data_IF_549031192833
#
_entry.id   IF_549031192833
#
_cell.length_a   1.000
_cell.length_b   1.000
_cell.length_c   1.000
_cell.angle_alpha   90.00
_cell.angle_beta   90.00
_cell.angle_gamma   90.00
#
_symmetry.space_group_name_H-M   'P 1'
#
loop_
_entity.id
_entity.type
_entity.pdbx_description
1 polymer ?
#
# COMPACT_ATOMS: atom_id res chain seq x y z
N UNK A 1 6.53 -45.55 -4.17
CA UNK A 1 5.90 -44.41 -3.81
C UNK A 1 6.82 -43.48 -3.44
N UNK A 2 8.42 -43.27 -3.07
CA UNK A 2 8.91 -42.21 -3.05
C UNK A 2 9.77 -41.21 -3.71
N UNK A 3 9.88 -42.46 -5.15
CA UNK A 3 10.52 -41.35 -6.30
C UNK A 3 10.42 -40.16 -6.69
N UNK A 4 8.76 -39.80 -7.04
CA UNK A 4 8.52 -38.86 -7.90
C UNK A 4 8.43 -38.17 -6.68
N UNK A 5 8.58 -38.12 -5.39
CA UNK A 5 9.03 -36.70 -4.39
C UNK A 5 10.27 -36.35 -4.75
N UNK A 6 11.14 -37.36 -4.95
CA UNK A 6 12.38 -36.85 -4.99
C UNK A 6 12.89 -36.01 -6.35
N UNK A 7 11.81 -36.54 -7.31
CA UNK A 7 12.15 -35.62 -8.76
C UNK A 7 11.41 -34.61 -8.62
N UNK A 8 10.37 -33.92 -7.91
CA UNK A 8 9.18 -33.41 -8.08
C UNK A 8 9.50 -31.80 -7.04
N UNK A 9 10.19 -32.90 -5.95
CA UNK A 9 10.64 -31.89 -5.00
C UNK A 9 11.63 -30.67 -5.04
N UNK A 10 12.31 -30.48 -6.04
CA UNK A 10 13.95 -30.06 -6.10
C UNK A 10 12.99 -28.69 -7.51
N UNK A 11 12.09 -29.37 -8.41
CA UNK A 11 11.26 -28.44 -9.17
C UNK A 11 10.16 -27.22 -8.40
N UNK A 12 9.59 -27.87 -7.80
CA UNK A 12 8.53 -27.34 -7.08
C UNK A 12 8.80 -26.10 -6.04
N UNK A 13 9.99 -26.41 -5.12
CA UNK A 13 11.38 -25.76 -4.86
C UNK A 13 11.86 -24.40 -5.52
N UNK A 14 12.15 -24.69 -7.03
CA UNK A 14 12.59 -23.51 -7.63
C UNK A 14 11.15 -22.98 -8.06
N UNK A 15 10.29 -23.59 -8.21
CA UNK A 15 9.13 -22.83 -8.66
C UNK A 15 8.38 -21.74 -7.62
N UNK A 16 8.86 -22.45 -6.14
CA UNK A 16 8.30 -21.67 -5.25
C UNK A 16 9.41 -20.29 -5.16
N UNK A 17 10.40 -20.86 -5.05
CA UNK A 17 11.37 -19.26 -5.03
C UNK A 17 10.97 -18.41 -6.28
N UNK A 18 11.24 -18.73 -7.95
CA UNK A 18 10.59 -17.88 -8.61
C UNK A 18 9.24 -16.90 -8.03
N UNK A 19 8.63 -17.82 -7.46
CA UNK A 19 7.19 -17.35 -7.02
C UNK A 19 7.52 -16.55 -6.32
N UNK A 20 8.36 -16.24 -5.56
CA UNK A 20 8.52 -15.67 -3.68
C UNK A 20 8.22 -14.24 -4.36
N UNK A 21 8.98 -13.41 -5.49
CA UNK A 21 9.00 -12.21 -6.08
C UNK A 21 7.21 -11.93 -5.99
N UNK A 22 6.20 -12.57 -6.83
CA UNK A 22 4.73 -12.29 -6.56
C UNK A 22 4.22 -12.47 -4.97
N UNK A 23 4.91 -13.72 -4.19
CA UNK A 23 4.68 -13.51 -2.92
C UNK A 23 5.37 -11.87 -2.12
N UNK A 24 6.19 -11.66 -2.79
CA UNK A 24 7.11 -10.64 -1.87
C UNK A 24 5.85 -8.88 -2.46
N UNK A 25 5.70 -8.97 -3.68
CA UNK A 25 5.20 -8.31 -4.31
C UNK A 25 3.41 -7.17 -3.70
N UNK A 26 2.94 -8.31 -3.34
CA UNK A 26 1.63 -8.19 -1.88
C UNK A 26 2.26 -7.36 -0.57
N UNK A 27 3.82 -7.48 -0.25
CA UNK A 27 4.22 -7.25 1.08
C UNK A 27 4.60 -6.14 0.65
N UNK A 28 5.23 -5.58 -0.21
CA UNK A 28 5.97 -4.06 -1.02
C UNK A 28 4.53 -3.22 -0.72
N UNK A 29 3.80 -3.83 -0.77
CA UNK A 29 2.34 -2.23 -1.15
C UNK A 29 2.21 -1.84 0.37
N UNK A 30 2.73 -2.53 1.23
CA UNK A 30 2.68 -2.23 3.11
C UNK A 30 3.79 -0.52 2.74
N UNK A 31 2.89 0.07 2.59
CA UNK A 31 3.30 1.56 3.38
C UNK A 31 5.15 1.62 2.58
N UNK A 32 4.71 2.15 1.75
CA UNK A 32 6.51 3.03 1.35
C UNK A 32 7.28 3.45 2.40
N UNK A 33 8.16 3.89 2.28
CA UNK A 33 8.96 4.32 3.51
C UNK A 33 8.59 5.81 2.97
N UNK A 34 8.91 6.09 1.73
CA UNK A 34 8.81 7.46 0.93
C UNK A 34 7.47 8.11 1.54
N UNK A 35 6.32 7.03 1.37
CA UNK A 35 4.81 7.27 1.70
C UNK A 35 5.32 7.90 3.57
N UNK A 36 6.07 7.46 3.97
CA UNK A 36 6.33 7.28 5.59
C UNK A 36 6.87 8.87 5.92
N UNK A 37 7.85 8.94 5.13
CA UNK A 37 8.45 10.42 5.35
C UNK A 37 7.69 11.77 4.55
N UNK A 38 6.89 11.23 3.53
CA UNK A 38 5.95 12.73 3.07
C UNK A 38 4.91 12.71 3.91
N UNK A 39 4.25 11.74 4.65
CA UNK A 39 3.41 11.95 5.87
C UNK A 39 3.76 12.82 7.28
N UNK A 40 4.92 12.41 7.87
CA UNK A 40 6.01 13.04 8.71
C UNK A 40 6.52 14.57 8.20
N UNK A 41 6.35 14.80 7.50
CA UNK A 41 6.47 16.30 6.75
C UNK A 41 5.30 16.87 6.29
N UNK A 42 4.24 16.14 6.02
CA UNK A 42 3.00 16.78 5.88
C UNK A 42 2.02 16.58 6.40
N UNK A 43 1.70 15.68 7.36
CA UNK A 43 0.67 15.25 8.31
C UNK A 43 0.86 16.44 9.90
N UNK A 44 -0.55 16.52 10.16
CA UNK A 44 -0.95 17.68 11.01
C UNK A 44 -0.98 16.70 12.26
N UNK A 45 -0.65 17.50 13.67
CA UNK A 45 -0.63 16.82 14.66
C UNK A 45 -1.53 15.71 15.16
N UNK A 46 -2.99 16.26 15.06
CA UNK A 46 -3.82 15.08 14.75
C UNK A 46 -3.90 14.04 13.87
N UNK A 47 -3.11 13.44 12.58
CA UNK A 47 -3.12 12.91 11.92
C UNK A 47 -2.02 12.04 12.71
N UNK A 48 -0.78 12.43 12.92
CA UNK A 48 0.30 11.73 13.61
C UNK A 48 -0.79 11.16 15.43
N UNK A 49 -1.23 11.87 15.61
CA UNK A 49 -1.74 10.92 16.80
C UNK A 49 -3.09 10.05 16.57
N UNK A 50 -3.12 9.70 15.36
CA UNK A 50 -4.32 9.04 15.23
C UNK A 50 -3.46 7.52 14.71
N UNK A 51 -2.33 7.95 14.01
CA UNK A 51 -1.40 6.66 13.95
C UNK A 51 -0.67 6.26 15.32
N UNK A 52 -0.60 6.60 16.64
CA UNK A 52 -0.69 6.45 17.84
C UNK A 52 -1.81 5.43 18.18
N UNK A 53 -2.69 5.72 18.00
CA UNK A 53 -4.16 5.27 18.42
C UNK A 53 -4.48 3.95 17.46
N UNK A 54 -4.55 3.99 16.51
CA UNK A 54 -4.67 3.20 15.14
C UNK A 54 -3.81 2.51 14.18
N UNK A 55 -2.21 3.03 14.21
CA UNK A 55 -1.32 2.34 13.52
C UNK A 55 -1.36 2.80 11.92
N UNK A 56 0.24 3.15 11.61
CA UNK A 56 0.64 4.09 10.73
C UNK A 56 -0.59 3.03 9.28
N UNK A 57 -0.50 1.93 8.78
CA UNK A 57 -1.03 1.59 7.48
C UNK A 57 -2.89 2.22 7.48
N UNK A 58 -3.38 2.07 8.89
CA UNK A 58 -5.39 2.77 8.63
C UNK A 58 -5.07 3.99 8.71
N UNK A 59 -4.32 5.12 9.18
CA UNK A 59 -4.14 6.35 9.15
C UNK A 59 -3.48 6.30 7.84
N UNK A 60 -2.61 6.24 7.03
CA UNK A 60 -2.00 6.41 6.03
C UNK A 60 -3.18 6.37 5.11
N UNK A 61 -4.01 4.93 4.82
CA UNK A 61 -4.68 4.84 3.96
C UNK A 61 -5.91 6.57 4.02
N UNK A 62 -6.70 6.95 5.16
CA UNK A 62 -7.37 7.84 5.63
C UNK A 62 -6.65 9.25 4.91
N UNK A 63 -5.62 9.42 5.25
CA UNK A 63 -4.96 10.40 4.96
C UNK A 63 -4.70 10.68 3.01
N UNK A 64 -4.26 9.58 2.39
CA UNK A 64 -4.42 9.42 1.17
C UNK A 64 -5.90 9.84 0.59
N UNK A 65 -6.54 9.11 0.97
CA UNK A 65 -8.05 9.35 0.88
C UNK A 65 -8.81 11.15 0.71
N UNK A 66 -8.30 11.57 1.75
CA UNK A 66 -8.48 13.14 1.63
C UNK A 66 -7.64 14.01 0.86
N UNK A 67 -6.69 13.10 0.37
CA UNK A 67 -5.88 13.93 -0.59
C UNK A 67 -6.28 13.93 -2.09
N UNK A 68 -6.35 12.61 -2.06
CA UNK A 68 -7.10 11.97 -3.28
C UNK A 68 -8.54 13.25 -3.61
N UNK A 69 -9.57 13.18 -2.74
CA UNK A 69 -10.92 13.72 -3.00
C UNK A 69 -10.83 15.33 -3.25
N UNK A 70 -9.50 15.86 -2.76
CA UNK A 70 -9.35 17.83 -2.83
C UNK A 70 -9.85 18.17 -4.45
N UNK A 71 -8.84 17.43 -5.55
CA UNK A 71 -8.97 17.62 -7.04
C UNK A 71 -10.37 17.70 -7.70
N UNK A 72 -10.95 16.46 -7.10
CA UNK A 72 -11.79 15.92 -7.61
C UNK A 72 -12.87 16.90 -7.28
N UNK A 73 -13.47 17.35 -6.21
CA UNK A 73 -14.22 18.33 -5.78
C UNK A 73 -13.96 19.93 -6.10
N UNK A 74 -12.53 19.84 -6.47
CA UNK A 74 -11.88 21.50 -6.98
C UNK A 74 -12.93 21.68 -8.89
N UNK A 75 -12.39 20.00 -9.21
CA UNK A 75 -13.09 20.22 -10.23
C UNK A 75 -14.46 20.35 -10.54
N UNK A 76 -14.92 19.64 -9.71
CA UNK A 76 -16.56 19.90 -9.59
C UNK A 76 -17.39 21.15 -9.37
N UNK A 77 -16.70 21.80 -8.82
CA UNK A 77 -16.95 22.89 -8.63
C UNK A 77 -16.76 24.36 -9.24
N UNK A 78 -15.51 24.09 -10.40
CA UNK A 78 -15.19 24.58 -11.13
C UNK A 78 -16.18 24.35 -12.62
N UNK A 79 -17.14 23.12 -13.00
CA UNK A 79 -17.47 23.11 -14.12
C UNK A 79 -18.91 23.55 -13.64
N UNK A 80 -19.99 23.91 -12.68
CA UNK A 80 -20.69 24.62 -11.90
C UNK A 80 -20.13 26.27 -12.43
N UNK A 81 -19.33 26.66 -12.64
CA UNK A 81 -19.81 28.30 -13.08
C UNK A 81 -19.52 28.64 -14.36
N UNK A 82 -19.82 27.81 -15.59
CA UNK A 82 -19.74 27.60 -16.77
C UNK A 82 -21.14 27.46 -17.10
N UNK A 83 -22.23 26.75 -16.37
CA UNK A 83 -23.80 27.63 -17.57
C UNK A 83 -24.00 28.68 -16.82
#
# INVERSE_FOLDING_TARGET
MAGLLVVFFPLLLLGFLLFMERVEEPLRRGTTEADVAEFLDKADPEDLDNVFRYGVRRSLERWRNRRRRLPKLAALVGRQRQE
#
